data_IF_680870113102
#
_entry.id   IF_680870113102
#
_cell.length_a   1.000
_cell.length_b   1.000
_cell.length_c   1.000
_cell.angle_alpha   90.00
_cell.angle_beta   90.00
_cell.angle_gamma   90.00
#
_symmetry.space_group_name_H-M   'P 1'
#
loop_
_entity.id
_entity.type
_entity.pdbx_description
1 polymer ?
#
# COMPACT_ATOMS: atom_id res chain seq x y z
N UNK A 1 30.34 -3.75 27.91
CA UNK A 1 29.27 -5.10 28.32
C UNK A 1 28.00 -4.84 28.22
N UNK A 2 27.43 -5.81 27.13
CA UNK A 2 25.89 -5.05 27.08
C UNK A 2 25.26 -5.98 27.87
N UNK A 3 24.10 -5.02 28.66
CA UNK A 3 23.61 -6.34 29.98
C UNK A 3 22.47 -7.70 29.39
N UNK A 4 22.82 -8.54 29.71
CA UNK A 4 21.69 -9.69 29.01
C UNK A 4 20.23 -9.45 29.74
N UNK A 5 19.72 -9.49 28.94
CA UNK A 5 18.26 -9.36 29.20
C UNK A 5 18.09 -10.73 30.05
N UNK A 6 16.88 -10.54 30.70
CA UNK A 6 15.94 -11.60 31.42
C UNK A 6 15.22 -12.41 30.62
N UNK A 7 15.19 -13.99 30.89
CA UNK A 7 14.06 -15.07 30.52
C UNK A 7 12.85 -13.91 30.33
N UNK A 8 12.46 -13.31 31.02
CA UNK A 8 11.44 -12.49 30.77
C UNK A 8 10.93 -11.76 29.98
N UNK A 9 12.44 -10.39 29.90
CA UNK A 9 12.47 -9.46 28.92
C UNK A 9 12.86 -9.91 27.81
N UNK A 10 13.41 -10.98 27.31
CA UNK A 10 13.11 -12.02 26.35
C UNK A 10 12.20 -12.34 25.59
N UNK A 11 11.23 -13.40 26.75
CA UNK A 11 9.82 -13.27 26.31
C UNK A 11 9.25 -12.19 26.01
N UNK A 12 9.31 -11.27 26.49
CA UNK A 12 8.62 -9.72 25.97
C UNK A 12 9.01 -9.53 24.59
N UNK A 13 9.59 -9.81 24.28
CA UNK A 13 10.40 -8.81 23.15
C UNK A 13 10.17 -10.01 21.82
N UNK A 14 9.50 -11.40 22.27
CA UNK A 14 8.66 -12.50 20.98
C UNK A 14 7.98 -11.65 20.55
N UNK A 15 7.85 -10.99 19.53
CA UNK A 15 6.62 -9.60 18.94
C UNK A 15 5.91 -11.28 18.38
N UNK A 16 4.51 -11.50 18.84
CA UNK A 16 3.63 -11.88 18.52
C UNK A 16 3.62 -12.22 17.07
N UNK A 17 4.74 -13.49 16.37
CA UNK A 17 4.53 -13.14 14.83
C UNK A 17 3.73 -14.49 14.62
N UNK A 18 2.31 -14.17 14.06
CA UNK A 18 1.42 -15.30 13.49
C UNK A 18 0.55 -14.92 12.32
N UNK A 19 0.74 -16.04 11.62
CA UNK A 19 -0.05 -15.74 10.07
C UNK A 19 -1.28 -16.91 10.39
N UNK A 20 -1.98 -16.72 9.31
CA UNK A 20 -3.10 -17.26 8.57
C UNK A 20 -3.88 -17.12 7.71
N UNK A 21 -5.09 -17.24 7.79
CA UNK A 21 -6.02 -17.39 6.44
C UNK A 21 -7.65 -16.26 7.41
N UNK A 22 -7.84 -15.15 6.28
CA UNK A 22 -9.46 -14.84 6.51
C UNK A 22 -10.38 -15.48 5.74
N UNK A 23 -11.00 -16.13 5.83
CA UNK A 23 -12.44 -16.31 4.99
C UNK A 23 -13.47 -15.02 5.11
N UNK A 24 -13.79 -14.53 3.16
CA UNK A 24 -14.43 -13.58 3.20
C UNK A 24 -15.75 -14.91 2.94
N UNK A 25 -16.74 -13.67 3.02
CA UNK A 25 -18.36 -14.52 2.60
C UNK A 25 -18.63 -15.23 1.19
N UNK A 26 -17.51 -14.78 0.27
CA UNK A 26 -17.63 -15.64 -0.90
C UNK A 26 -16.34 -16.61 -1.10
N UNK A 27 -16.14 -16.96 0.28
CA UNK A 27 -15.03 -18.17 0.69
C UNK A 27 -14.06 -18.31 0.06
N UNK A 28 -13.61 -16.88 -0.43
CA UNK A 28 -12.01 -16.20 -0.75
C UNK A 28 -11.44 -16.01 0.74
N UNK A 29 -10.29 -16.85 0.79
CA UNK A 29 -9.26 -17.16 1.88
C UNK A 29 -8.08 -16.07 1.86
N UNK A 30 -8.12 -14.70 2.63
CA UNK A 30 -6.90 -13.84 2.14
C UNK A 30 -5.96 -14.42 3.61
N UNK A 31 -4.71 -14.38 3.00
CA UNK A 31 -3.62 -14.36 3.99
C UNK A 31 -3.55 -13.29 5.01
N UNK A 32 -3.30 -13.25 5.91
CA UNK A 32 -2.75 -12.47 7.22
C UNK A 32 -1.43 -12.77 8.03
N UNK A 33 -0.97 -12.00 8.16
CA UNK A 33 0.29 -12.15 9.00
C UNK A 33 0.00 -10.42 10.24
N UNK A 34 0.81 -11.17 11.33
CA UNK A 34 -0.16 -10.45 12.51
C UNK A 34 1.35 -10.26 13.27
N UNK A 35 2.06 -9.13 13.58
CA UNK A 35 3.02 -8.79 14.46
C UNK A 35 2.81 -7.58 15.69
N UNK A 36 3.37 -8.01 16.59
CA UNK A 36 3.08 -6.96 17.85
C UNK A 36 1.91 -7.53 18.92
N UNK A 37 1.73 -6.85 19.69
CA UNK A 37 0.20 -7.20 20.95
C UNK A 37 0.13 -5.90 21.48
N UNK A 38 0.32 -4.47 21.28
CA UNK A 38 0.29 -3.22 21.90
C UNK A 38 -1.20 -2.84 21.54
N UNK A 39 -2.09 -1.72 22.18
CA UNK A 39 -2.93 -1.58 22.27
C UNK A 39 -3.65 -1.08 21.18
N UNK A 40 -3.12 -0.50 20.31
CA UNK A 40 -3.25 -0.19 18.58
C UNK A 40 -3.09 -0.85 17.63
N UNK A 41 -4.30 -1.40 17.33
CA UNK A 41 -4.36 -2.04 16.18
C UNK A 41 -4.05 -1.08 14.68
N UNK A 42 -3.10 -1.46 13.69
CA UNK A 42 -3.37 -1.09 12.51
C UNK A 42 -3.08 -2.26 11.58
N UNK A 43 -4.22 -2.08 10.79
CA UNK A 43 -4.12 -3.32 9.59
C UNK A 43 -3.93 -2.26 8.17
N UNK A 44 -3.07 -2.98 7.54
CA UNK A 44 -2.25 -2.71 6.41
C UNK A 44 -2.40 -3.47 5.40
N UNK A 45 -2.92 -3.72 4.10
CA UNK A 45 -3.35 -4.39 3.17
C UNK A 45 -2.00 -4.30 2.46
N UNK A 46 -1.64 -5.29 1.42
CA UNK A 46 -0.29 -5.66 0.92
C UNK A 46 0.62 -6.57 1.69
N UNK A 47 0.58 -7.56 2.23
CA UNK A 47 1.62 -8.49 2.87
C UNK A 47 3.01 -8.20 2.25
N UNK A 48 2.85 -9.21 1.76
CA UNK A 48 3.69 -9.24 0.03
C UNK A 48 4.82 -7.99 -0.03
N UNK A 49 4.07 -6.89 0.10
CA UNK A 49 4.69 -5.65 -0.52
C UNK A 49 5.27 -4.72 0.94
N UNK A 50 4.89 -4.74 2.06
CA UNK A 50 4.90 -3.93 3.14
C UNK A 50 5.74 -4.69 4.31
N UNK A 51 5.42 -5.73 4.65
CA UNK A 51 5.63 -6.36 5.60
C UNK A 51 6.84 -6.30 6.45
N UNK A 52 7.97 -6.78 5.71
CA UNK A 52 8.82 -6.08 6.65
C UNK A 52 9.43 -4.99 6.49
N UNK A 53 9.54 -4.14 5.22
CA UNK A 53 9.58 -2.67 5.51
C UNK A 53 8.43 -2.26 6.66
N UNK A 54 7.83 -2.04 6.81
CA UNK A 54 7.24 -1.70 7.86
C UNK A 54 7.07 -2.27 9.14
N UNK A 55 8.03 -3.37 9.53
CA UNK A 55 7.95 -3.95 10.54
C UNK A 55 8.40 -3.36 11.78
N UNK A 56 8.88 -2.14 11.67
CA UNK A 56 9.71 -1.21 12.73
C UNK A 56 8.10 -0.77 13.50
N UNK A 57 7.05 -0.29 12.90
CA UNK A 57 5.97 0.42 13.41
C UNK A 57 5.20 -0.55 14.54
N UNK A 58 5.97 -2.13 14.48
CA UNK A 58 5.03 -2.97 15.36
C UNK A 58 5.59 -2.74 16.88
N UNK A 59 6.36 -1.71 17.19
CA UNK A 59 6.57 -1.07 18.50
C UNK A 59 5.42 -0.72 19.39
N UNK A 60 4.99 -1.22 19.86
CA UNK A 60 4.47 -1.03 20.72
C UNK A 60 2.54 -0.85 20.45
N UNK A 61 2.47 -1.97 19.58
CA UNK A 61 1.43 -1.59 18.62
C UNK A 61 1.22 -3.05 18.19
N UNK A 62 0.19 -3.58 17.75
CA UNK A 62 -0.63 -4.69 17.06
C UNK A 62 -0.42 -4.35 15.13
N UNK A 63 0.22 -4.96 14.41
CA UNK A 63 0.18 -4.72 13.06
C UNK A 63 -0.47 -5.88 12.42
N UNK A 64 -1.46 -6.01 11.38
CA UNK A 64 -2.36 -6.41 10.77
C UNK A 64 -1.95 -6.63 9.51
N UNK A 65 -0.89 -7.17 8.97
CA UNK A 65 -0.61 -6.75 7.34
C UNK A 65 -1.62 -8.20 6.87
N UNK A 66 -2.59 -7.92 5.49
CA UNK A 66 -2.92 -8.91 4.90
C UNK A 66 -2.51 -8.54 3.50
N UNK A 67 -2.91 -10.03 2.40
CA UNK A 67 -2.84 -9.86 1.24
C UNK A 67 -4.04 -9.62 0.91
N UNK A 68 -4.55 -9.00 -0.38
CA UNK A 68 -5.59 -8.49 -0.86
C UNK A 68 -6.20 -10.00 -1.96
N UNK A 69 -7.46 -10.33 -1.67
CA UNK A 69 -7.61 -10.87 -2.95
C UNK A 69 -6.81 -11.48 -4.30
N UNK A 70 -6.53 -12.79 -4.81
CA UNK A 70 -6.03 -12.87 -5.74
C UNK A 70 -3.92 -12.02 -6.08
N UNK A 71 -3.60 -11.78 -4.83
CA UNK A 71 -2.19 -11.44 -4.35
C UNK A 71 -1.80 -12.02 -3.15
N UNK A 72 -0.33 -12.01 -3.23
CA UNK A 72 0.46 -12.57 -2.33
C UNK A 72 0.30 -14.02 -2.15
N UNK A 73 -0.50 -14.49 -0.69
CA UNK A 73 -0.27 -15.71 -0.66
C UNK A 73 -1.93 -15.86 -0.11
N UNK A 74 -2.45 -14.61 -0.61
CA UNK A 74 -4.48 -14.85 -0.61
C UNK A 74 -5.22 -15.61 -2.10
N UNK A 75 -5.58 -16.30 -1.44
CA UNK A 75 -6.48 -17.41 -2.62
C UNK A 75 -6.83 -16.77 -3.81
N UNK A 76 -7.12 -17.10 -5.01
CA UNK A 76 -7.16 -16.43 -6.38
C UNK A 76 -8.78 -15.99 -6.16
N UNK A 77 -8.98 -14.98 -6.85
CA UNK A 77 -10.99 -14.80 -6.85
C UNK A 77 -10.63 -15.57 -8.33
N UNK A 78 -11.76 -17.16 -8.61
CA UNK A 78 -12.19 -17.20 -9.73
C UNK A 78 -12.81 -16.06 -10.59
N UNK A 79 -13.50 -15.31 -10.34
CA UNK A 79 -13.85 -14.26 -10.79
C UNK A 79 -13.31 -13.07 -10.78
N UNK A 80 -12.94 -12.98 -12.23
CA UNK A 80 -11.47 -11.53 -12.39
C UNK A 80 -12.85 -10.43 -11.46
N UNK A 81 -13.94 -10.03 -12.19
CA UNK A 81 -14.91 -8.96 -11.63
C UNK A 81 -14.44 -9.04 -10.27
N UNK A 82 -14.17 -9.55 -9.28
CA UNK A 82 -14.43 -9.50 -8.12
C UNK A 82 -12.77 -8.56 -7.90
N UNK A 83 -11.68 -8.54 -8.34
CA UNK A 83 -11.02 -7.77 -7.76
C UNK A 83 -10.94 -6.13 -8.52
N UNK A 84 -11.73 -5.29 -7.42
CA UNK A 84 -12.37 -4.40 -7.46
C UNK A 84 -12.69 -3.46 -5.99
N UNK A 85 -12.66 -2.20 -6.34
CA UNK A 85 -12.75 -1.40 -5.21
C UNK A 85 -13.43 -2.11 -4.40
N UNK A 86 -15.00 -2.28 -4.61
CA UNK A 86 -16.05 -2.34 -3.45
C UNK A 86 -15.57 -4.56 -2.73
N UNK A 87 -15.02 -5.07 -3.65
CA UNK A 87 -14.71 -6.05 -3.32
C UNK A 87 -13.52 -6.24 -1.89
N UNK A 88 -12.33 -5.30 -2.14
CA UNK A 88 -11.09 -5.11 -1.53
C UNK A 88 -11.63 -3.86 -0.30
N UNK A 89 -12.56 -3.75 -0.20
CA UNK A 89 -13.35 -2.88 0.93
C UNK A 89 -14.30 -4.45 1.85
N UNK A 90 -15.01 -4.81 0.93
CA UNK A 90 -15.57 -6.40 2.08
C UNK A 90 -14.52 -7.06 2.55
N UNK A 91 -13.40 -7.24 1.87
CA UNK A 91 -12.49 -8.14 2.45
C UNK A 91 -11.66 -7.26 3.27
N UNK A 92 -11.11 -6.26 3.63
CA UNK A 92 -11.04 -5.17 5.20
C UNK A 92 -11.81 -5.41 6.05
N UNK A 93 -12.97 -5.30 5.32
CA UNK A 93 -14.18 -5.76 6.57
C UNK A 93 -14.26 -6.83 7.06
N UNK A 94 -14.06 -7.50 6.51
CA UNK A 94 -13.78 -9.34 6.59
C UNK A 94 -12.61 -9.39 7.50
N UNK A 95 -11.51 -8.81 7.27
CA UNK A 95 -10.27 -9.05 8.02
C UNK A 95 -10.90 -8.22 9.79
N UNK A 96 -11.12 -7.12 9.50
CA UNK A 96 -11.94 -6.69 10.78
C UNK A 96 -12.46 -7.27 11.85
N UNK A 97 -13.28 -8.20 11.16
CA UNK A 97 -14.50 -9.05 11.80
C UNK A 97 -13.97 -9.90 12.57
N UNK A 98 -13.02 -10.74 11.78
CA UNK A 98 -12.26 -12.19 11.68
C UNK A 98 -11.11 -11.57 13.20
N UNK A 99 -10.79 -10.50 13.57
CA UNK A 99 -10.05 -10.06 14.37
C UNK A 99 -10.76 -9.87 15.52
N UNK A 100 -12.13 -9.72 15.26
CA UNK A 100 -12.66 -8.89 16.71
C UNK A 100 -12.60 -7.38 16.90
N UNK A 101 -12.18 -6.67 15.80
CA UNK A 101 -11.69 -5.25 16.03
C UNK A 101 -13.34 -4.12 15.83
N UNK A 102 -13.36 -3.74 17.20
CA UNK A 102 -14.37 -2.58 17.43
C UNK A 102 -14.06 -1.45 16.35
N UNK A 103 -12.53 -1.04 16.61
CA UNK A 103 -12.33 0.13 15.41
C UNK A 103 -10.63 -0.27 15.39
N UNK A 104 -10.65 0.21 14.46
CA UNK A 104 -9.04 -0.26 13.90
C UNK A 104 -8.22 1.46 13.24
N UNK A 105 -6.97 1.70 13.09
CA UNK A 105 -6.28 2.36 12.22
C UNK A 105 -5.77 1.59 11.16
N UNK A 106 -5.48 2.38 9.98
CA UNK A 106 -5.76 1.93 8.66
C UNK A 106 -4.09 2.39 8.19
N UNK A 107 -3.22 1.51 6.99
CA UNK A 107 -2.05 2.34 6.40
C UNK A 107 -2.20 1.64 4.96
N UNK A 108 -2.17 2.37 4.39
CA UNK A 108 -2.88 2.17 2.73
C UNK A 108 -1.82 2.96 2.00
N UNK A 109 -0.73 2.07 1.06
CA UNK A 109 -0.21 2.12 0.19
C UNK A 109 -0.48 2.49 -1.45
N UNK A 110 -0.28 3.57 -2.33
CA UNK A 110 -0.94 4.09 -3.81
C UNK A 110 -2.26 3.73 -3.79
N UNK A 111 -2.39 2.66 -4.47
CA UNK A 111 -4.25 2.14 -4.96
C UNK A 111 -4.45 1.88 -3.80
N UNK A 112 -4.32 1.00 -2.79
CA UNK A 112 -4.29 0.88 -1.40
C UNK A 112 -4.55 1.65 -0.07
N UNK A 113 -4.26 3.05 -0.64
CA UNK A 113 -4.28 4.18 -0.13
C UNK A 113 -6.03 4.94 0.05
N UNK A 114 -6.50 4.56 -1.46
CA UNK A 114 -7.73 4.73 -2.08
C UNK A 114 -8.83 3.58 -1.39
N UNK A 115 -8.37 2.58 -1.33
CA UNK A 115 -9.48 1.25 -0.65
C UNK A 115 -9.32 1.69 0.80
N UNK A 116 -8.73 2.23 1.42
CA UNK A 116 -8.98 1.91 2.61
C UNK A 116 -9.98 3.73 3.57
N UNK A 117 -9.36 4.48 2.56
CA UNK A 117 -10.19 5.72 2.51
C UNK A 117 -11.57 5.47 2.33
N UNK A 118 -11.84 4.31 0.99
CA UNK A 118 -13.31 4.04 0.53
C UNK A 118 -13.76 3.50 1.50
N UNK A 119 -12.98 2.61 2.66
CA UNK A 119 -13.43 1.59 3.95
C UNK A 119 -14.27 2.94 4.95
N UNK A 120 -12.98 3.87 5.26
CA UNK A 120 -13.61 4.83 6.21
C UNK A 120 -14.77 5.43 5.55
N UNK A 121 -14.81 5.54 5.11
CA UNK A 121 -16.57 6.28 3.79
C UNK A 121 -17.47 5.36 4.14
N UNK A 122 -17.43 4.25 3.86
CA UNK A 122 -18.42 2.95 4.21
C UNK A 122 -18.66 2.55 5.68
N UNK A 123 -17.73 2.45 6.74
CA UNK A 123 -17.93 2.18 7.97
C UNK A 123 -17.20 3.40 9.01
N UNK A 124 -18.08 4.83 8.77
CA UNK A 124 -16.38 5.78 9.91
C UNK A 124 -16.55 5.61 10.84
N UNK A 125 -17.64 4.65 11.92
CA UNK A 125 -17.27 4.23 12.91
C UNK A 125 -16.49 3.03 12.80
N UNK A 126 -15.95 2.76 12.39
CA UNK A 126 -14.71 1.14 12.49
C UNK A 126 -13.38 1.85 11.95
N UNK A 127 -13.05 3.32 11.87
CA UNK A 127 -11.84 3.48 11.68
C UNK A 127 -11.68 4.98 12.64
N UNK A 128 -10.19 4.40 13.48
CA UNK A 128 -9.53 5.55 14.34
C UNK A 128 -8.59 6.78 13.71
N UNK A 129 -8.15 6.32 13.02
CA UNK A 129 -7.19 7.17 11.83
C UNK A 129 -6.62 6.56 10.62
N UNK A 130 -6.12 7.01 9.50
CA UNK A 130 -5.50 6.34 8.62
C UNK A 130 -4.46 7.32 7.76
N UNK A 131 -3.50 6.04 7.48
CA UNK A 131 -2.60 6.73 6.95
C UNK A 131 -2.38 6.50 5.34
N UNK A 132 -2.29 7.71 4.45
CA UNK A 132 -2.67 7.50 3.25
C UNK A 132 -0.94 7.54 2.28
N UNK A 133 -0.26 6.51 2.22
CA UNK A 133 1.26 6.90 1.58
C UNK A 133 1.14 6.66 0.03
N UNK A 134 1.48 7.91 -0.29
CA UNK A 134 1.54 8.28 -1.47
C UNK A 134 0.22 7.66 -2.84
N UNK A 135 -0.91 8.41 -2.26
CA UNK A 135 -2.29 7.53 -2.47
C UNK A 135 -2.15 8.03 -4.53
N UNK A 136 -3.03 7.18 -5.00
CA UNK A 136 -3.71 6.91 -6.11
C UNK A 136 -4.59 8.78 -5.98
N UNK A 137 -4.59 8.80 -6.99
CA UNK A 137 -5.85 10.63 -7.16
C UNK A 137 -7.31 10.19 -6.91
N UNK A 138 -8.25 10.62 -6.10
CA UNK A 138 -9.28 9.97 -5.49
C UNK A 138 -10.02 9.66 -6.89
N UNK A 139 -9.50 10.21 -7.89
CA UNK A 139 -11.06 10.32 -9.24
C UNK A 139 -9.71 10.48 -10.14
N UNK A 140 -10.50 9.76 -11.28
CA UNK A 140 -9.48 9.61 -12.50
C UNK A 140 -10.91 9.93 -13.79
N UNK A 141 -10.41 10.78 -15.15
CA UNK A 141 -9.37 11.58 -15.05
C UNK A 141 -9.27 12.75 -14.25
N UNK A 142 -8.16 13.33 -13.56
CA UNK A 142 -7.93 14.20 -12.71
C UNK A 142 -7.59 15.81 -13.45
N UNK A 143 -7.79 16.56 -13.11
CA UNK A 143 -7.95 17.72 -13.94
C UNK A 143 -6.08 18.29 -13.66
N UNK A 144 -5.53 17.77 -12.89
CA UNK A 144 -3.85 17.99 -13.08
C UNK A 144 -3.42 16.83 -13.45
N UNK A 145 -3.69 15.39 -13.89
CA UNK A 145 -3.08 14.93 -14.70
C UNK A 145 -2.64 15.53 -15.96
N UNK A 146 -0.92 15.37 -16.63
CA UNK A 146 -0.09 15.47 -17.62
C UNK A 146 0.46 14.63 -17.68
N UNK A 147 -0.10 14.13 -18.34
CA UNK A 147 0.35 12.61 -19.31
C UNK A 147 1.83 12.82 -19.90
N UNK A 148 2.18 14.33 -20.50
CA UNK A 148 3.40 14.29 -21.26
C UNK A 148 4.77 15.18 -19.98
N UNK A 149 3.96 15.29 -18.96
CA UNK A 149 4.12 15.43 -17.96
C UNK A 149 4.90 14.28 -16.86
N UNK A 150 4.10 14.15 -16.76
CA UNK A 150 4.53 12.37 -16.66
C UNK A 150 5.30 11.27 -17.36
N UNK A 151 4.74 11.23 -18.67
CA UNK A 151 5.74 10.18 -19.35
C UNK A 151 7.60 10.98 -19.43
N UNK A 152 7.25 12.97 -19.78
CA UNK A 152 8.85 12.94 -19.42
C UNK A 152 9.59 12.74 -18.07
N UNK A 153 8.75 12.56 -16.84
CA UNK A 153 9.32 12.43 -15.83
C UNK A 153 9.64 10.94 -15.62
N UNK A 154 8.92 10.21 -16.32
CA UNK A 154 9.39 8.62 -16.02
C UNK A 154 10.61 8.48 -17.15
N UNK A 155 10.21 8.88 -18.45
CA UNK A 155 11.47 8.91 -19.31
C UNK A 155 12.74 9.09 -18.91
N UNK A 156 12.78 9.96 -18.16
CA UNK A 156 13.95 10.43 -17.62
C UNK A 156 14.95 9.56 -16.57
N UNK A 157 13.95 8.73 -16.15
CA UNK A 157 14.47 7.85 -15.09
C UNK A 157 14.51 6.29 -15.14
N UNK A 158 14.14 6.44 -16.49
CA UNK A 158 14.06 4.97 -17.11
C UNK A 158 15.59 4.81 -17.81
N UNK A 159 15.75 3.31 -17.85
CA UNK A 159 17.19 2.82 -18.71
C UNK A 159 16.31 2.50 -20.32
N UNK A 160 15.85 2.94 -21.27
CA UNK A 160 15.15 3.17 -22.67
C UNK A 160 15.04 1.44 -23.02
N UNK A 161 16.34 0.84 -23.00
CA UNK A 161 16.99 -0.27 -23.77
C UNK A 161 16.17 -1.32 -22.44
N UNK A 162 16.55 -0.90 -21.47
CA UNK A 162 16.28 -2.32 -20.21
C UNK A 162 14.25 -2.33 -20.21
N UNK A 163 13.50 -1.17 -20.36
CA UNK A 163 12.07 -0.69 -21.00
C UNK A 163 11.66 -1.50 -22.06
N UNK A 164 12.72 -1.31 -23.11
CA UNK A 164 12.31 -2.45 -24.23
C UNK A 164 12.77 -3.55 -24.54
N UNK A 165 13.40 -3.86 -23.26
CA UNK A 165 13.54 -5.53 -23.25
C UNK A 165 12.60 -6.29 -22.58
N UNK A 166 12.03 -5.24 -21.62
CA UNK A 166 10.56 -5.58 -20.66
C UNK A 166 9.41 -5.78 -21.64
N UNK A 167 9.36 -5.06 -22.80
CA UNK A 167 8.13 -4.87 -23.94
C UNK A 167 8.18 -6.16 -24.27
N UNK A 168 9.68 -6.51 -24.89
CA UNK A 168 9.83 -7.30 -25.74
C UNK A 168 9.38 -8.99 -25.27
N UNK A 169 9.89 -9.52 -24.12
CA UNK A 169 9.58 -10.39 -22.97
C UNK A 169 7.98 -10.67 -22.59
N UNK A 170 7.21 -9.24 -22.20
CA UNK A 170 5.58 -9.40 -22.30
C UNK A 170 4.72 -9.92 -23.73
N UNK A 171 5.91 -8.87 -24.69
CA UNK A 171 5.15 -9.54 -26.24
C UNK A 171 5.39 -11.17 -26.86
N UNK A 172 6.35 -11.88 -26.18
CA UNK A 172 6.91 -12.98 -26.12
C UNK A 172 5.86 -13.98 -25.65
N UNK A 173 5.29 -13.48 -24.39
CA UNK A 173 4.80 -14.60 -23.16
C UNK A 173 5.56 -15.04 -22.27
N UNK A 174 7.21 -15.10 -22.38
CA UNK A 174 7.80 -15.30 -21.53
C UNK A 174 7.91 -15.26 -19.93
N UNK A 175 6.67 -13.84 -19.70
CA UNK A 175 6.56 -13.85 -18.26
C UNK A 175 5.67 -14.29 -18.28
N UNK A 176 4.82 -15.12 -18.53
CA UNK A 176 3.91 -16.17 -17.61
C UNK A 176 4.60 -17.79 -17.59
N UNK A 177 5.74 -18.03 -18.64
CA UNK A 177 6.06 -19.24 -18.86
C UNK A 177 7.62 -18.94 -17.04
N UNK A 178 8.09 -17.53 -16.81
CA UNK A 178 8.95 -17.29 -15.93
C UNK A 178 8.61 -16.36 -15.00
N UNK A 179 7.43 -16.61 -13.84
CA UNK A 179 6.48 -15.19 -13.95
C UNK A 179 7.78 -14.44 -12.55
N UNK A 180 8.34 -15.67 -11.85
CA UNK A 180 9.60 -15.06 -10.61
C UNK A 180 10.68 -14.01 -11.51
N UNK A 181 11.02 -15.16 -12.56
CA UNK A 181 12.68 -13.97 -13.12
C UNK A 181 11.78 -12.57 -13.58
N UNK A 182 10.71 -12.70 -14.33
CA UNK A 182 9.84 -11.54 -14.94
C UNK A 182 9.89 -10.60 -13.83
N UNK A 183 9.05 -10.85 -12.89
CA UNK A 183 8.90 -10.26 -11.56
C UNK A 183 10.14 -9.41 -11.03
N UNK A 184 11.18 -10.51 -11.22
CA UNK A 184 12.55 -9.67 -10.65
C UNK A 184 13.25 -8.90 -11.42
N UNK A 185 12.87 -8.88 -12.56
CA UNK A 185 13.32 -7.73 -14.27
C UNK A 185 12.63 -6.51 -13.70
N UNK A 186 11.14 -6.86 -13.69
CA UNK A 186 10.01 -5.67 -13.38
C UNK A 186 10.86 -5.27 -12.46
N UNK A 187 10.94 -5.61 -11.29
CA UNK A 187 11.77 -4.98 -9.38
C UNK A 187 12.93 -3.86 -10.27
N UNK A 188 13.67 -4.51 -10.51
CA UNK A 188 15.38 -3.84 -11.36
C UNK A 188 15.09 -2.61 -12.09
N UNK A 189 13.84 -2.46 -12.96
CA UNK A 189 13.75 -1.90 -14.16
C UNK A 189 13.05 -0.78 -14.24
N UNK A 190 11.29 -1.22 -13.45
CA UNK A 190 10.26 0.06 -13.41
C UNK A 190 10.68 0.27 -12.03
N UNK A 191 10.95 -0.10 -10.75
CA UNK A 191 10.67 0.11 -9.35
C UNK A 191 11.57 1.69 -9.52
N UNK A 192 12.71 1.71 -9.78
CA UNK A 192 13.65 2.52 -9.34
C UNK A 192 13.15 4.14 -9.96
N UNK A 193 12.46 4.33 -11.21
CA UNK A 193 12.05 5.36 -11.74
C UNK A 193 10.92 5.66 -10.65
N UNK A 194 10.02 5.06 -9.99
CA UNK A 194 9.44 5.88 -9.51
C UNK A 194 9.88 6.50 -7.99
N UNK A 195 11.13 6.26 -7.66
CA UNK A 195 11.79 6.78 -6.29
C UNK A 195 12.38 8.19 -7.02
N UNK A 196 13.16 8.94 -6.23
CA UNK A 196 13.35 10.41 -6.14
C UNK A 196 14.87 9.47 -5.14
N UNK A 197 15.15 8.52 -5.01
CA UNK A 197 16.19 8.12 -4.50
C UNK A 197 16.15 6.81 -4.46
N UNK A 198 16.52 6.25 -5.65
CA UNK A 198 16.77 5.10 -6.17
C UNK A 198 17.74 3.87 -5.50
N UNK A 199 18.93 4.28 -4.83
CA UNK A 199 19.81 3.62 -4.19
C UNK A 199 19.03 2.83 -2.99
N UNK A 200 17.99 3.93 -2.45
CA UNK A 200 17.08 3.44 -1.64
C UNK A 200 16.88 1.88 -1.94
N UNK A 201 16.20 1.15 -2.79
CA UNK A 201 15.81 0.37 -2.93
C UNK A 201 16.83 -1.29 -2.22
N UNK A 202 18.07 -0.77 -2.31
CA UNK A 202 18.58 -1.86 -1.81
C UNK A 202 18.00 -1.56 -0.34
N UNK A 203 17.39 -0.74 0.23
CA UNK A 203 17.13 -1.29 1.78
C UNK A 203 15.35 -1.87 1.86
N UNK A 204 14.82 -2.15 0.84
CA UNK A 204 13.82 -2.89 0.68
C UNK A 204 14.28 -4.55 1.22
N UNK A 205 13.02 -4.82 2.32
CA UNK A 205 13.69 -6.22 2.49
C UNK A 205 12.17 -7.14 2.14
N UNK A 206 11.06 -6.52 1.77
CA UNK A 206 9.81 -7.15 1.45
C UNK A 206 10.60 -7.68 0.55
N UNK A 207 10.13 -9.15 -0.12
CA UNK A 207 10.27 -9.82 -1.30
C UNK A 207 9.09 -9.80 -1.81
N UNK A 208 8.58 -9.10 -2.93
CA UNK A 208 7.46 -8.91 -3.84
C UNK A 208 7.36 -9.89 -4.55
N UNK A 209 8.50 -10.76 -4.66
CA UNK A 209 9.10 -11.94 -6.23
C UNK A 209 8.69 -13.35 -5.46
N UNK A 210 8.85 -13.25 -3.78
CA UNK A 210 8.50 -14.55 -3.19
C UNK A 210 7.62 -15.53 -3.41
N UNK A 211 6.59 -14.71 -3.65
CA UNK A 211 5.13 -15.55 -4.59
C UNK A 211 4.57 -15.11 -5.91
N UNK A 212 5.46 -15.28 -6.79
CA UNK A 212 5.41 -14.82 -8.30
C UNK A 212 4.18 -15.74 -8.41
N UNK A 213 3.50 -16.00 -8.08
CA UNK A 213 1.95 -16.88 -8.28
C UNK A 213 1.56 -15.65 -9.22
N UNK A 214 1.48 -15.47 -10.78
CA UNK A 214 0.20 -14.81 -11.74
C UNK A 214 -0.12 -13.22 -11.44
N UNK A 215 0.23 -12.57 -9.68
CA UNK A 215 0.19 -11.45 -9.44
C UNK A 215 0.37 -10.37 -10.39
N UNK A 216 1.15 -10.37 -11.20
CA UNK A 216 1.39 -10.00 -12.54
C UNK A 216 0.11 -9.96 -13.90
N UNK A 217 0.18 -11.68 -13.50
CA UNK A 217 -0.87 -11.92 -14.55
C UNK A 217 -1.79 -10.88 -14.53
N UNK A 218 -2.24 -11.14 -13.02
CA UNK A 218 -3.87 -10.55 -12.52
C UNK A 218 -4.60 -9.66 -12.24
N UNK A 219 -2.72 -8.64 -12.03
CA UNK A 219 -3.13 -7.38 -12.17
C UNK A 219 -3.07 -6.89 -13.13
N UNK A 220 -1.90 -7.30 -14.37
CA UNK A 220 -1.80 -6.62 -15.71
C UNK A 220 -3.10 -6.90 -16.90
N UNK A 221 -3.38 -8.24 -16.80
CA UNK A 221 -4.94 -8.88 -17.47
C UNK A 221 -5.65 -8.67 -17.15
N UNK A 222 -5.71 -8.46 -15.73
CA UNK A 222 -7.19 -8.13 -14.95
C UNK A 222 -7.73 -6.50 -15.33
N UNK A 223 -6.57 -5.91 -14.91
CA UNK A 223 -6.74 -4.30 -14.99
C UNK A 223 -7.34 -4.02 -16.79
N UNK A 224 -6.44 -4.56 -17.74
CA UNK A 224 -6.33 -4.93 -18.82
C UNK A 224 -7.23 -5.44 -19.86
N UNK A 225 -7.76 -6.54 -19.34
CA UNK A 225 -9.10 -7.29 -19.83
C UNK A 225 -10.51 -7.32 -19.45
N UNK A 226 -10.03 -7.63 -18.08
CA UNK A 226 -11.71 -7.69 -17.37
C UNK A 226 -12.40 -6.68 -16.73
N UNK A 227 -11.79 -5.31 -16.37
CA UNK A 227 -12.20 -3.90 -15.88
C UNK A 227 -11.88 -2.97 -17.01
N UNK A 228 -13.61 -2.79 -17.16
CA UNK A 228 -13.86 -1.92 -18.53
C UNK A 228 -12.65 -0.18 -18.95
N UNK A 229 -11.79 0.24 -19.73
CA UNK A 229 -11.18 0.73 -19.51
C UNK A 229 -12.09 2.38 -19.08
N UNK A 230 -13.04 2.61 -18.50
CA UNK A 230 -14.07 3.58 -18.44
C UNK A 230 -14.01 3.40 -17.04
N UNK A 231 -14.33 1.98 -16.33
CA UNK A 231 -13.91 2.01 -14.84
C UNK A 231 -12.58 1.90 -14.37
N UNK A 232 -11.53 1.33 -15.28
CA UNK A 232 -10.43 2.01 -14.60
C UNK A 232 -9.83 3.32 -14.77
N UNK A 233 -9.94 4.09 -15.52
CA UNK A 233 -9.63 5.15 -15.76
C UNK A 233 -10.82 5.85 -15.68
N UNK A 234 -11.76 6.25 -14.91
CA UNK A 234 -12.97 7.11 -15.14
C UNK A 234 -14.07 6.77 -13.36
N UNK A 235 -13.29 7.23 -12.90
CA UNK A 235 -13.84 6.85 -11.24
C UNK A 235 -14.04 8.09 -10.28
N UNK A 236 -14.83 8.37 -9.71
CA UNK A 236 -14.76 9.91 -8.71
C UNK A 236 -15.03 9.07 -7.56
N UNK A 237 -14.33 9.01 -5.80
CA UNK A 237 -14.59 8.52 -5.03
C UNK A 237 -14.83 9.29 -3.75
N UNK A 238 -14.90 10.76 -4.50
CA UNK A 238 -14.90 12.43 -3.67
C UNK A 238 -16.30 12.33 -2.86
N UNK A 239 -17.16 12.03 -3.35
CA UNK A 239 -18.18 11.92 -2.87
C UNK A 239 -18.50 10.79 -1.41
N UNK A 240 -18.28 9.73 -1.37
CA UNK A 240 -17.88 8.73 -0.35
C UNK A 240 -17.15 9.19 0.60
N UNK A 241 -16.23 10.31 0.35
CA UNK A 241 -15.24 10.95 1.57
C UNK A 241 -16.02 11.85 3.09
N UNK A 242 -16.76 12.29 2.36
CA UNK A 242 -18.14 13.51 3.07
C UNK A 242 -18.23 12.40 4.28
N UNK A 243 -18.41 10.82 4.53
CA UNK A 243 -18.48 10.37 5.62
C UNK A 243 -17.49 10.30 6.61
N UNK A 244 -16.40 10.53 5.98
CA UNK A 244 -15.09 9.97 6.63
C UNK A 244 -15.08 10.90 7.97
N UNK A 245 -14.75 10.12 9.43
CA UNK A 245 -14.77 10.93 10.64
C UNK A 245 -13.29 10.84 11.23
N UNK A 246 -12.47 9.59 10.79
CA UNK A 246 -11.43 9.48 11.10
C UNK A 246 -10.06 10.64 10.31
N UNK A 247 -9.29 10.87 11.62
CA UNK A 247 -8.05 11.47 10.69
C UNK A 247 -7.10 11.06 9.84
N UNK A 248 -6.72 11.44 9.30
CA UNK A 248 -6.04 11.14 7.88
C UNK A 248 -4.56 11.20 7.70
N UNK A 249 -3.44 10.79 8.02
CA UNK A 249 -2.40 11.71 7.44
C UNK A 249 -2.39 11.17 6.00
N UNK A 250 -2.01 12.30 5.15
CA UNK A 250 -1.19 11.77 3.54
C UNK A 250 0.08 12.25 3.61
N UNK A 251 0.70 11.29 3.40
CA UNK A 251 2.14 11.02 3.09
C UNK A 251 2.37 11.15 1.89
N UNK A 252 3.25 12.20 0.79
CA UNK A 252 2.92 11.86 -0.29
C UNK A 252 4.93 12.42 -0.15
N UNK A 253 5.81 11.69 -1.15
CA UNK A 253 7.04 11.99 -1.84
C UNK A 253 6.85 12.93 -2.38
N UNK A 254 8.14 13.90 -2.69
CA UNK A 254 7.25 15.16 -3.67
C UNK A 254 8.62 14.99 -5.08
N UNK A 255 9.51 13.42 -4.78
CA UNK A 255 9.68 13.10 -6.35
C UNK A 255 8.82 11.76 -7.20
N UNK A 256 8.01 11.87 -6.72
CA UNK A 256 6.86 10.52 -6.77
C UNK A 256 6.80 11.44 -8.32
N UNK A 257 5.91 10.19 -8.73
CA UNK A 257 5.23 10.10 -10.58
C UNK A 257 4.25 10.47 -10.03
N UNK A 258 2.95 10.21 -9.04
CA UNK A 258 1.77 10.91 -8.75
C UNK A 258 2.02 12.36 -8.21
N UNK A 259 1.37 13.07 -9.36
CA UNK A 259 1.54 14.46 -9.10
C UNK A 259 0.61 14.93 -7.42
N UNK A 260 2.03 16.03 -6.64
CA UNK A 260 1.52 16.35 -5.56
C UNK A 260 0.14 16.54 -5.13
N UNK A 261 -0.50 17.14 -6.60
CA UNK A 261 -1.97 18.00 -6.43
C UNK A 261 -2.83 16.75 -6.15
N UNK A 262 -2.22 15.31 -6.55
CA UNK A 262 -3.47 14.48 -5.80
C UNK A 262 -3.26 14.36 -4.32
N UNK A 263 -2.21 14.04 -3.66
CA UNK A 263 -2.09 14.21 -2.21
C UNK A 263 -3.23 15.59 -1.78
N UNK A 264 -2.50 16.48 -2.06
CA UNK A 264 -3.72 17.87 -1.99
C UNK A 264 -5.32 17.42 -2.11
N UNK A 265 -5.49 17.37 -3.08
CA UNK A 265 -6.88 16.74 -3.39
C UNK A 265 -6.99 15.52 -1.90
N UNK A 266 -6.64 14.70 -1.78
CA UNK A 266 -7.02 14.04 -0.46
C UNK A 266 -7.42 15.10 0.68
N UNK A 267 -6.75 15.74 0.85
CA UNK A 267 -6.76 16.49 2.13
C UNK A 267 -7.83 17.71 1.80
N UNK A 268 -8.04 18.23 1.12
CA UNK A 268 -9.04 18.69 0.62
C UNK A 268 -10.92 18.24 0.60
N UNK A 269 -10.65 16.91 0.35
CA UNK A 269 -12.05 16.24 0.41
C UNK A 269 -12.26 15.64 1.67
N UNK A 270 -11.04 15.50 2.80
CA UNK A 270 -11.17 14.64 3.69
C UNK A 270 -11.56 15.47 4.77
N UNK A 271 -12.21 15.82 5.75
CA UNK A 271 -12.69 16.57 6.98
C UNK A 271 -11.54 16.51 7.71
N UNK A 272 -10.62 15.57 8.14
CA UNK A 272 -9.54 16.15 9.28
C UNK A 272 -8.31 15.19 8.44
N UNK A 273 -7.67 16.22 7.77
CA UNK A 273 -6.40 15.63 7.02
C UNK A 273 -5.33 16.45 7.00
N UNK A 274 -4.30 15.97 6.73
CA UNK A 274 -2.82 17.03 6.87
C UNK A 274 -1.73 15.72 5.83
N UNK A 275 -1.08 17.14 5.52
CA UNK A 275 -0.39 16.64 4.20
C UNK A 275 1.34 16.75 4.84
N UNK A 276 2.21 15.68 4.60
CA UNK A 276 3.20 15.19 5.06
C UNK A 276 4.27 14.98 3.55
N UNK A 277 4.54 16.39 3.55
CA UNK A 277 5.36 16.63 1.81
C UNK A 277 6.69 16.01 2.52
N UNK A 278 7.63 15.11 1.62
CA UNK A 278 8.87 14.32 2.35
C UNK A 278 9.95 14.95 1.14
N UNK A 279 10.41 15.66 1.04
CA UNK A 279 11.56 16.58 0.03
C UNK A 279 12.82 14.66 -0.28
N UNK A 280 12.96 14.84 -1.90
CA UNK A 280 13.40 14.04 -2.13
C UNK A 280 13.14 12.67 -2.47
N UNK A 281 12.50 11.99 -1.49
CA UNK A 281 11.74 10.54 -1.58
C UNK A 281 10.64 10.76 -2.62
N UNK A 282 10.58 9.42 -3.04
CA UNK A 282 9.49 9.39 -4.53
C UNK A 282 8.02 8.37 -3.98
N UNK A 283 7.64 7.59 -4.50
CA UNK A 283 7.06 6.95 -4.20
C UNK A 283 7.08 5.59 -2.78
N UNK A 284 7.99 4.98 -2.58
CA UNK A 284 8.49 4.84 -1.31
C UNK A 284 9.05 5.86 -0.16
N UNK A 285 8.39 5.99 0.37
CA UNK A 285 8.62 7.23 1.15
C UNK A 285 9.57 6.27 2.74
N UNK A 286 9.06 5.79 3.12
CA UNK A 286 9.21 4.59 4.09
C UNK A 286 10.96 3.93 4.12
N UNK A 287 11.38 4.28 2.59
CA UNK A 287 12.54 3.54 2.35
C UNK A 287 13.31 4.32 2.16
N UNK A 288 12.86 5.29 1.34
CA UNK A 288 14.03 6.57 0.67
C UNK A 288 14.08 7.85 1.78
N UNK A 289 12.93 8.14 2.49
CA UNK A 289 13.47 9.17 3.98
C UNK A 289 12.81 8.15 5.23
N UNK A 290 13.40 6.83 5.90
CA UNK A 290 12.97 6.29 6.89
C UNK A 290 12.95 7.52 8.18
N UNK A 291 14.41 8.48 8.14
CA UNK A 291 14.18 8.93 9.20
C UNK A 291 13.27 10.00 9.58
N UNK A 292 12.29 10.42 8.28
CA UNK A 292 11.44 11.50 8.41
C UNK A 292 9.96 10.48 8.53
N UNK A 293 9.56 9.67 7.62
CA UNK A 293 8.79 8.81 7.31
C UNK A 293 7.92 8.10 8.93
N UNK A 294 9.40 7.25 9.37
CA UNK A 294 8.42 6.38 10.50
C UNK A 294 8.20 7.03 11.79
N UNK A 295 9.19 8.30 12.68
CA UNK A 295 8.92 9.42 13.39
C UNK A 295 7.71 9.79 13.55
N UNK A 296 7.13 10.47 11.89
CA UNK A 296 6.15 11.33 11.94
C UNK A 296 4.48 9.95 11.83
N UNK A 297 4.55 9.12 11.26
CA UNK A 297 3.69 7.61 11.35
C UNK A 297 3.12 7.51 12.82
N UNK A 298 4.48 7.39 13.24
CA UNK A 298 4.45 6.84 14.71
C UNK A 298 3.72 7.77 15.74
N UNK A 299 4.08 9.26 15.63
CA UNK A 299 3.99 10.37 16.31
C UNK A 299 2.22 10.52 15.90
N UNK A 300 1.48 10.25 14.44
CA UNK A 300 0.31 10.43 14.07
C UNK A 300 -0.51 9.22 14.87
N UNK A 301 -0.03 7.80 14.54
CA UNK A 301 -0.61 6.41 15.15
C UNK A 301 -0.79 6.99 16.62
N UNK A 302 -0.27 7.81 17.63
CA UNK A 302 -0.35 7.82 19.02
C UNK A 302 -0.99 8.86 19.41
N UNK A 303 -1.62 9.17 18.21
CA UNK A 303 -2.79 10.35 18.37
C UNK A 303 -2.56 11.79 18.26
N UNK A 304 -1.58 12.41 18.13
CA UNK A 304 -0.87 13.49 17.64
C UNK A 304 -0.47 13.79 16.20
N UNK A 305 -0.58 15.07 15.69
CA UNK A 305 -0.33 15.54 14.29
C UNK A 305 1.37 15.54 14.40
N UNK A 306 2.49 15.22 13.20
CA UNK A 306 3.65 15.06 13.39
C UNK A 306 3.89 16.92 13.23
N UNK A 307 4.85 17.54 13.15
CA UNK A 307 4.86 19.10 13.08
C UNK A 307 5.05 19.47 11.50
N UNK A 308 5.67 18.82 10.61
CA UNK A 308 5.71 18.64 9.24
C UNK A 308 4.75 18.78 8.67
N UNK A 309 3.60 18.17 9.37
CA UNK A 309 2.32 18.17 9.04
C UNK A 309 1.21 19.37 8.55
N UNK A 310 1.21 20.07 7.64
CA UNK A 310 0.66 21.17 7.54
C UNK A 310 -0.99 20.59 6.62
#
# INVERSE_FOLDING_TARGET
>A
MWPILTDDEQRRNVLQDNEGYVSTDDEVRLYYHLLGDGPVTVVIPAAILLLEDLRPLAKDRRLIFYDPRGRGQSDRDPDPKHIWTDYEVRDLEAVRQHFGLEQMALLGWSYLGGIIALYAGQYPERVSRMVLMCPLSPRSPAPYDDPEAAQHKEQARIDPLAAAGLREIMASGQHIDEPEWFCREFQRVIVPRQMGRPDALARMKSDPCAYPNEWWHNLHEHHEIHVPPETRSNYDWRDRMSQVTASALVVHGMEDLIPLASSREWVDILPQARLLAIEGAGHFPHLEAPETFFPSVETFLNGKWPEEAG
#
